data_IF_122198433702
#
_entry.id   IF_122198433702
#
_cell.length_a   1.000
_cell.length_b   1.000
_cell.length_c   1.000
_cell.angle_alpha   90.00
_cell.angle_beta   90.00
_cell.angle_gamma   90.00
#
_symmetry.space_group_name_H-M   'P 1'
#
loop_
_entity.id
_entity.type
_entity.pdbx_description
1 polymer ?
#
# COMPACT_ATOMS: atom_id res chain seq x y z
N UNK A 1 -32.89 -48.83 0.86
CA UNK A 1 -32.52 -48.41 1.75
C UNK A 1 -31.04 -49.03 2.03
N UNK A 2 -30.27 -47.75 2.25
CA UNK A 2 -28.45 -49.07 2.76
C UNK A 2 -28.64 -49.09 4.44
N UNK A 3 -27.78 -50.57 3.97
CA UNK A 3 -27.49 -51.33 5.73
C UNK A 3 -26.73 -50.61 6.63
N UNK A 4 -26.94 -50.19 7.74
CA UNK A 4 -25.55 -49.64 8.61
C UNK A 4 -24.45 -50.68 8.57
N UNK A 5 -23.41 -50.23 8.28
CA UNK A 5 -22.49 -50.88 8.46
C UNK A 5 -21.55 -51.85 7.09
N UNK A 6 -22.47 -50.67 5.65
CA UNK A 6 -21.50 -51.44 4.57
C UNK A 6 -21.49 -50.26 4.15
N UNK A 7 -20.13 -49.27 4.17
CA UNK A 7 -19.60 -48.20 3.67
C UNK A 7 -19.30 -48.32 2.33
N UNK A 8 -19.81 -47.76 0.75
CA UNK A 8 -19.00 -48.06 -0.23
C UNK A 8 -17.58 -47.53 -0.35
N UNK A 9 -17.09 -48.47 -0.79
CA UNK A 9 -15.75 -48.50 -0.86
C UNK A 9 -15.49 -47.53 -1.71
N UNK A 10 -16.21 -46.64 -2.88
CA UNK A 10 -15.74 -45.66 -3.42
C UNK A 10 -15.61 -44.20 -2.37
N UNK A 11 -16.34 -44.25 -0.87
CA UNK A 11 -16.63 -43.59 -0.33
C UNK A 11 -15.87 -43.34 1.16
N UNK A 12 -14.68 -43.04 1.16
CA UNK A 12 -13.78 -42.68 2.02
C UNK A 12 -13.78 -41.74 2.97
N UNK A 13 -14.90 -42.37 4.08
CA UNK A 13 -14.86 -41.21 5.16
C UNK A 13 -13.80 -42.10 6.31
N UNK A 14 -12.53 -41.80 6.03
CA UNK A 14 -11.12 -41.33 6.89
C UNK A 14 -10.91 -40.70 7.31
N UNK A 15 -11.25 -40.40 8.64
CA UNK A 15 -10.55 -39.30 9.28
C UNK A 15 -9.36 -39.32 8.96
N UNK A 16 -8.82 -38.36 8.06
CA UNK A 16 -7.18 -37.81 8.09
C UNK A 16 -6.64 -37.38 9.11
N UNK A 17 -5.76 -37.89 9.82
CA UNK A 17 -5.13 -37.10 10.85
C UNK A 17 -3.92 -36.13 10.07
N UNK A 18 -4.13 -35.81 9.00
CA UNK A 18 -3.03 -34.71 8.54
C UNK A 18 -3.39 -33.35 8.33
N UNK A 19 -4.63 -32.97 8.12
CA UNK A 19 -5.15 -31.68 8.48
C UNK A 19 -4.75 -30.96 7.69
N UNK A 20 -4.42 -31.31 6.19
CA UNK A 20 -3.95 -30.59 5.27
C UNK A 20 -5.00 -30.15 4.36
N UNK A 21 -5.10 -28.72 4.04
CA UNK A 21 -5.42 -28.10 2.79
C UNK A 21 -5.18 -28.73 1.60
N UNK A 22 -6.10 -29.73 1.29
CA UNK A 22 -5.54 -30.68 0.26
C UNK A 22 -6.16 -29.82 -1.23
N UNK A 23 -5.85 -28.84 -2.25
CA UNK A 23 -6.08 -28.41 -2.88
C UNK A 23 -6.63 -26.59 -3.12
N UNK A 24 -6.34 -26.19 -1.39
CA UNK A 24 -6.54 -24.93 -0.91
C UNK A 24 -8.28 -24.92 -1.20
N UNK A 25 -9.49 -26.13 -0.92
CA UNK A 25 -10.76 -25.80 -0.58
C UNK A 25 -10.93 -25.07 0.69
N UNK A 26 -10.39 -25.13 1.90
CA UNK A 26 -10.36 -24.39 2.87
C UNK A 26 -10.05 -23.07 2.80
N UNK A 27 -10.65 -22.09 3.03
CA UNK A 27 -10.34 -20.48 2.94
C UNK A 27 -8.92 -20.51 3.81
N UNK A 28 -7.92 -19.94 3.08
CA UNK A 28 -6.54 -19.33 3.79
C UNK A 28 -6.47 -18.00 3.53
N UNK A 29 -6.09 -16.84 3.93
CA UNK A 29 -6.33 -16.00 4.55
C UNK A 29 -4.53 -15.43 5.15
N UNK A 30 -3.89 -15.06 4.11
CA UNK A 30 -2.63 -14.65 4.40
C UNK A 30 -2.05 -13.39 4.51
N UNK A 31 -2.27 -12.34 5.44
CA UNK A 31 -1.68 -10.70 6.04
C UNK A 31 -0.43 -10.57 5.20
N UNK A 32 0.01 -9.91 4.26
CA UNK A 32 0.93 -8.86 3.01
C UNK A 32 1.39 -7.52 4.00
N UNK A 33 0.75 -7.39 4.77
CA UNK A 33 0.77 -5.98 5.57
C UNK A 33 2.99 -5.54 5.71
N UNK A 34 3.27 -6.74 6.60
CA UNK A 34 4.89 -6.87 6.51
C UNK A 34 5.44 -6.34 5.21
N UNK A 35 5.16 -7.42 4.26
CA UNK A 35 5.09 -7.10 3.09
C UNK A 35 5.23 -5.78 2.12
N UNK A 36 3.70 -4.89 2.45
CA UNK A 36 3.58 -3.73 1.95
C UNK A 36 4.61 -2.12 2.58
N UNK A 37 4.42 -2.79 4.06
CA UNK A 37 5.59 -1.93 4.63
C UNK A 37 6.66 -1.45 3.93
N UNK A 38 7.45 -3.04 3.85
CA UNK A 38 8.70 -2.85 3.35
C UNK A 38 8.92 -2.28 1.76
N UNK A 39 8.19 -2.82 0.59
CA UNK A 39 8.06 -2.69 -0.59
C UNK A 39 7.41 -1.11 -0.93
N UNK A 40 7.21 -0.59 0.27
CA UNK A 40 6.70 1.27 0.27
C UNK A 40 7.93 2.06 1.13
N UNK A 41 8.30 0.98 1.78
CA UNK A 41 10.09 1.44 1.93
C UNK A 41 11.03 1.75 0.96
N UNK A 42 10.64 0.29 0.03
CA UNK A 42 11.90 0.35 -1.02
C UNK A 42 11.65 1.16 -2.10
N UNK A 43 10.00 1.84 -2.53
CA UNK A 43 9.76 2.38 -3.66
C UNK A 43 9.97 3.77 -3.33
N UNK A 44 9.72 4.13 -2.00
CA UNK A 44 10.20 5.71 -1.80
C UNK A 44 11.72 5.51 -1.02
N UNK A 45 12.44 4.79 -0.83
CA UNK A 45 14.05 5.24 -0.35
C UNK A 45 14.83 5.60 -1.67
N UNK A 46 14.44 6.56 -2.05
CA UNK A 46 15.61 7.45 -2.80
C UNK A 46 15.47 8.26 -4.38
N UNK A 47 14.26 8.03 -4.68
CA UNK A 47 13.69 8.40 -5.89
C UNK A 47 12.62 9.34 -6.21
N UNK A 48 12.14 9.66 -4.93
CA UNK A 48 11.04 11.13 -5.50
C UNK A 48 11.86 12.31 -5.33
N UNK A 49 12.13 13.11 -6.06
CA UNK A 49 12.42 14.57 -5.75
C UNK A 49 11.26 14.82 -6.89
N UNK A 50 10.72 16.47 -6.55
CA UNK A 50 9.70 17.37 -7.71
C UNK A 50 10.54 18.38 -7.50
N UNK A 51 10.70 19.43 -8.70
CA UNK A 51 11.51 20.52 -9.23
C UNK A 51 10.30 21.22 -9.31
N UNK A 52 10.65 22.30 -8.45
CA UNK A 52 9.33 23.24 -8.46
C UNK A 52 9.29 23.91 -9.11
N UNK A 53 8.24 24.61 -10.17
CA UNK A 53 8.21 25.61 -11.10
C UNK A 53 9.22 26.57 -11.03
N UNK A 54 10.05 27.31 -12.13
CA UNK A 54 10.87 28.92 -12.06
C UNK A 54 12.08 28.35 -11.23
N UNK A 55 12.79 26.87 -11.29
CA UNK A 55 13.67 27.10 -10.23
C UNK A 55 13.99 26.92 -8.98
N UNK A 56 12.17 27.62 -8.32
CA UNK A 56 11.93 27.63 -6.69
C UNK A 56 12.65 27.24 -5.69
N UNK A 57 13.20 25.72 -5.90
CA UNK A 57 13.18 24.43 -5.15
C UNK A 57 13.13 23.21 -5.51
N UNK A 58 13.37 22.37 -4.73
CA UNK A 58 13.06 21.10 -4.75
C UNK A 58 12.47 20.31 -3.63
N UNK A 59 11.69 19.87 -3.71
CA UNK A 59 10.79 18.72 -2.79
C UNK A 59 11.11 17.04 -3.07
N UNK A 60 11.59 16.48 -1.76
CA UNK A 60 12.09 15.27 -1.80
C UNK A 60 11.16 14.52 -0.92
N UNK A 61 10.60 13.33 -0.90
CA UNK A 61 10.51 12.69 -0.20
C UNK A 61 11.31 11.81 0.25
N UNK A 62 11.72 12.09 1.87
CA UNK A 62 12.13 11.45 2.79
C UNK A 62 11.98 10.15 3.43
N UNK A 63 10.54 9.50 3.17
CA UNK A 63 10.34 8.35 3.05
C UNK A 63 8.70 8.09 3.51
N UNK A 64 9.02 6.37 4.09
CA UNK A 64 7.97 6.01 4.60
C UNK A 64 7.49 6.53 6.40
N UNK A 65 6.43 6.99 7.05
CA UNK A 65 6.47 7.39 8.14
C UNK A 65 5.49 6.24 9.06
N UNK A 66 4.67 6.11 8.03
CA UNK A 66 3.58 5.20 8.85
C UNK A 66 2.78 4.76 7.91
N UNK A 67 2.00 3.33 7.92
CA UNK A 67 1.56 2.39 7.08
C UNK A 67 0.67 2.12 7.78
N UNK A 68 -0.91 2.61 7.89
CA UNK A 68 -2.30 1.48 8.65
C UNK A 68 -3.18 0.81 7.78
N UNK A 69 -3.79 0.22 8.18
CA UNK A 69 -4.67 -0.60 7.00
C UNK A 69 -4.42 -2.24 7.57
N UNK A 70 -4.99 -2.62 5.96
CA UNK A 70 -5.35 -3.98 5.93
C UNK A 70 -4.62 -5.08 4.89
N UNK A 71 -3.76 -5.41 4.29
CA UNK A 71 -3.42 -5.85 3.28
C UNK A 71 -3.41 -7.99 3.44
N UNK A 72 -4.43 -8.51 2.57
CA UNK A 72 -4.46 -9.74 2.39
C UNK A 72 -4.85 -10.36 1.49
N UNK A 73 -4.34 -11.12 1.61
CA UNK A 73 -4.58 -12.46 0.29
C UNK A 73 -5.21 -13.75 0.59
N UNK A 74 -6.17 -13.46 -0.15
CA UNK A 74 -7.26 -15.16 0.05
C UNK A 74 -6.90 -15.51 -1.19
N UNK A 75 -6.98 -17.27 -1.10
CA UNK A 75 -6.95 -18.51 -2.33
C UNK A 75 -8.54 -19.36 -1.82
N UNK A 76 -9.05 -19.45 -3.21
CA UNK A 76 -9.96 -20.54 -2.66
C UNK A 76 -10.53 -21.01 -4.65
N UNK A 77 -10.67 -22.09 -4.15
CA UNK A 77 -10.95 -23.00 -5.41
C UNK A 77 -9.77 -23.01 -6.11
N UNK A 78 -8.84 -23.62 -6.29
CA UNK A 78 -8.09 -24.25 -6.94
C UNK A 78 -7.07 -22.69 -7.72
N UNK A 79 -6.31 -22.27 -6.51
CA UNK A 79 -6.04 -20.96 -7.13
C UNK A 79 -6.36 -19.73 -7.97
N UNK A 80 -7.40 -19.69 -7.05
CA UNK A 80 -8.36 -17.88 -7.31
C UNK A 80 -7.84 -17.05 -5.91
N UNK A 81 -6.80 -16.57 -6.48
CA UNK A 81 -6.40 -15.36 -5.55
C UNK A 81 -7.13 -14.28 -5.62
N UNK A 82 -7.69 -14.11 -4.14
CA UNK A 82 -7.78 -12.23 -4.41
C UNK A 82 -7.33 -11.48 -3.62
N UNK A 83 -6.83 -10.46 -3.95
CA UNK A 83 -6.17 -9.70 -3.10
C UNK A 83 -6.97 -8.58 -2.37
N UNK A 84 -7.23 -8.55 -1.11
CA UNK A 84 -7.83 -7.74 -0.37
C UNK A 84 -7.11 -6.76 0.16
N UNK A 85 -7.16 -5.15 -0.05
CA UNK A 85 -6.28 -3.94 0.48
C UNK A 85 -7.08 -2.98 0.84
N UNK A 86 -7.26 -2.51 2.12
CA UNK A 86 -7.30 -1.12 2.49
C UNK A 86 -6.39 -0.36 2.73
N UNK A 87 -5.60 0.86 2.64
CA UNK A 87 -4.55 1.22 3.47
C UNK A 87 -4.25 2.61 3.10
N UNK A 88 -3.87 3.18 4.49
CA UNK A 88 -3.88 4.80 4.69
C UNK A 88 -1.66 4.69 4.83
N UNK A 89 -1.47 5.64 3.88
CA UNK A 89 0.04 5.75 3.61
C UNK A 89 0.37 7.27 4.32
N UNK A 90 1.30 7.62 5.09
CA UNK A 90 1.79 8.80 5.76
C UNK A 90 3.41 8.66 4.84
N UNK A 91 3.52 9.66 4.80
CA UNK A 91 4.95 10.07 3.91
C UNK A 91 5.51 11.28 4.40
N UNK A 92 6.88 11.00 4.37
CA UNK A 92 7.23 12.65 4.81
C UNK A 92 7.96 13.01 3.55
N UNK A 93 8.38 14.32 3.84
CA UNK A 93 8.69 15.07 2.77
C UNK A 93 9.49 16.18 3.32
N UNK A 94 11.12 16.49 2.17
CA UNK A 94 11.53 17.64 2.97
C UNK A 94 11.48 18.46 1.87
N UNK A 95 11.65 20.55 1.71
CA UNK A 95 11.93 20.57 0.95
C UNK A 95 12.70 21.95 0.87
N UNK A 96 13.85 22.28 -0.17
CA UNK A 96 14.68 23.11 0.01
C UNK A 96 14.67 24.48 -1.38
N UNK A 97 14.39 25.40 -0.66
CA UNK A 97 13.62 26.57 -1.55
C UNK A 97 15.18 27.31 -1.77
N UNK A 98 14.99 27.66 -3.22
CA UNK A 98 16.19 28.55 -4.01
C UNK A 98 16.43 29.91 -3.58
N UNK A 99 17.86 29.72 -2.65
CA UNK A 99 17.96 31.13 -1.82
C UNK A 99 17.77 30.95 -0.17
N UNK A 100 17.07 29.89 0.44
CA UNK A 100 17.45 30.07 1.29
C UNK A 100 17.70 28.45 2.00
N UNK A 101 19.29 28.53 3.13
CA UNK A 101 19.52 27.64 3.44
C UNK A 101 18.74 26.56 4.20
N UNK A 102 17.34 26.97 4.48
CA UNK A 102 16.48 26.09 5.08
C UNK A 102 15.73 25.19 4.71
N UNK A 103 15.72 24.10 5.05
CA UNK A 103 14.86 22.72 4.93
C UNK A 103 13.72 23.04 5.61
N UNK A 104 12.94 23.16 4.70
CA UNK A 104 11.40 22.53 5.31
C UNK A 104 10.97 21.22 5.12
N UNK A 105 10.27 21.46 6.35
CA UNK A 105 9.58 19.30 6.39
C UNK A 105 8.10 19.63 6.52
N UNK A 106 7.42 18.83 5.48
CA UNK A 106 6.48 18.30 6.09
C UNK A 106 5.93 16.87 5.39
N UNK A 107 4.33 16.68 5.79
CA UNK A 107 3.59 15.14 5.86
C UNK A 107 2.84 14.79 4.49
N UNK A 108 2.88 14.00 3.93
CA UNK A 108 1.94 14.06 2.79
C UNK A 108 0.68 12.69 3.40
N UNK A 109 -0.54 12.32 3.64
CA UNK A 109 -1.03 11.60 3.92
C UNK A 109 -2.04 11.52 2.49
N UNK A 110 -1.73 10.14 2.47
CA UNK A 110 -2.67 9.16 1.35
C UNK A 110 -3.81 8.57 1.84
N UNK A 111 -5.04 8.58 2.24
CA UNK A 111 -5.63 8.12 2.67
C UNK A 111 -7.06 7.29 2.07
N UNK A 112 -7.51 6.15 2.13
CA UNK A 112 -8.89 5.34 1.19
C UNK A 112 -8.04 4.86 0.01
N UNK A 113 -6.60 4.75 0.13
CA UNK A 113 -6.15 3.46 -0.56
C UNK A 113 -6.73 2.06 -0.59
N UNK A 114 -7.60 1.94 -1.25
CA UNK A 114 -8.48 0.39 -1.32
C UNK A 114 -8.92 -0.39 -2.64
N UNK A 115 -9.52 -1.47 -2.51
CA UNK A 115 -10.27 -2.27 -3.82
C UNK A 115 -11.00 -1.43 -4.48
N UNK A 116 -11.68 -0.90 -3.56
CA UNK A 116 -13.43 0.09 -4.78
C UNK A 116 -12.75 1.77 -4.69
N UNK A 117 -12.08 1.90 -4.22
CA UNK A 117 -11.14 3.21 -4.80
C UNK A 117 -10.81 3.71 -5.88
N UNK A 118 -11.16 4.29 -6.44
CA UNK A 118 -10.61 4.58 -7.69
C UNK A 118 -8.80 5.95 -7.35
N UNK A 119 -7.94 6.05 -8.46
CA UNK A 119 -7.02 6.89 -7.81
C UNK A 119 -6.92 8.29 -7.99
N UNK A 120 -8.47 8.68 -8.40
CA UNK A 120 -9.17 10.22 -8.20
C UNK A 120 -9.49 10.43 -7.25
N UNK A 121 -10.19 9.02 -6.43
CA UNK A 121 -10.93 9.18 -4.68
C UNK A 121 -10.02 9.62 -4.17
N UNK A 122 -8.92 8.90 -4.19
CA UNK A 122 -8.09 9.14 -3.20
C UNK A 122 -7.80 10.32 -2.36
N UNK A 123 -8.08 10.27 -0.89
CA UNK A 123 -7.32 11.60 0.03
C UNK A 123 -6.32 11.96 0.30
N UNK A 124 -5.70 12.75 -0.41
CA UNK A 124 -4.64 13.54 -0.21
C UNK A 124 -4.38 14.65 0.69
N UNK A 125 -3.53 14.47 1.78
CA UNK A 125 -4.13 15.69 2.66
C UNK A 125 -2.18 15.44 3.39
N UNK A 126 -1.92 17.56 2.58
CA UNK A 126 -0.82 17.58 2.59
C UNK A 126 -0.72 18.89 4.08
N UNK A 127 0.55 18.48 4.92
CA UNK A 127 0.54 19.77 5.92
C UNK A 127 2.60 19.68 5.91
N UNK A 128 2.47 21.08 6.48
CA UNK A 128 3.84 21.37 7.00
C UNK A 128 4.30 21.77 8.21
N UNK A 129 5.58 21.68 8.50
CA UNK A 129 5.72 22.07 9.59
C UNK A 129 5.94 23.59 9.79
N UNK A 130 5.81 24.10 10.92
CA UNK A 130 5.73 25.52 11.11
C UNK A 130 5.12 26.27 10.05
N UNK A 131 5.21 27.99 9.99
CA UNK A 131 4.50 28.62 9.46
C UNK A 131 5.48 30.19 9.09
N UNK A 132 5.06 30.15 7.59
CA UNK A 132 5.65 31.13 6.75
C UNK A 132 5.87 31.04 5.31
N UNK A 133 5.92 32.18 4.68
CA UNK A 133 6.29 32.03 3.16
C UNK A 133 6.47 30.95 2.95
N UNK A 134 7.90 30.64 3.04
CA UNK A 134 8.24 29.19 2.52
C UNK A 134 8.11 28.18 2.69
N UNK A 135 6.94 28.05 4.10
CA UNK A 135 6.43 26.81 3.66
C UNK A 135 5.32 26.95 3.08
N UNK A 136 4.22 28.09 3.05
CA UNK A 136 3.53 28.52 2.21
C UNK A 136 3.25 27.73 0.70
N UNK A 137 4.85 28.15 0.21
CA UNK A 137 5.43 28.00 -0.88
C UNK A 137 5.43 26.63 -1.30
N UNK A 138 6.34 25.55 -0.19
CA UNK A 138 6.25 24.46 -0.41
C UNK A 138 5.17 24.02 -0.03
N UNK A 139 4.00 24.24 0.89
CA UNK A 139 2.76 23.38 0.52
C UNK A 139 2.03 23.35 -0.90
N UNK A 140 2.07 24.14 -1.22
CA UNK A 140 2.01 24.65 -2.61
C UNK A 140 2.17 23.90 -4.10
N UNK A 141 3.71 23.58 -3.71
CA UNK A 141 4.31 23.17 -4.35
C UNK A 141 4.43 21.31 -4.38
N UNK A 142 3.87 21.04 -3.06
CA UNK A 142 3.97 19.46 -3.00
C UNK A 142 2.54 19.02 -3.59
N UNK A 143 1.55 19.55 -3.97
CA UNK A 143 0.44 19.55 -4.55
C UNK A 143 1.61 18.44 -6.27
N UNK A 144 2.78 19.10 -6.33
CA UNK A 144 3.66 18.11 -7.39
C UNK A 144 4.16 16.69 -7.33
N UNK A 145 4.07 16.48 -6.07
CA UNK A 145 4.48 14.99 -5.74
C UNK A 145 3.69 14.01 -5.42
N UNK A 146 1.41 14.75 -5.76
CA UNK A 146 0.95 13.47 -5.94
C UNK A 146 0.98 12.73 -7.34
N UNK A 147 1.76 13.29 -8.13
CA UNK A 147 1.42 12.40 -9.56
C UNK A 147 2.78 11.53 -9.04
N UNK A 148 3.90 11.51 -8.53
CA UNK A 148 4.60 10.83 -7.88
C UNK A 148 4.47 9.44 -7.28
N UNK A 149 4.02 9.84 -6.16
CA UNK A 149 3.14 9.07 -5.14
C UNK A 149 2.30 8.25 -5.53
N UNK A 150 0.96 8.27 -6.52
CA UNK A 150 0.17 8.00 -7.29
C UNK A 150 1.03 6.60 -7.97
N UNK A 151 2.06 7.21 -8.86
CA UNK A 151 2.68 6.17 -9.48
C UNK A 151 3.29 5.06 -8.72
N UNK A 152 3.75 5.68 -7.49
CA UNK A 152 4.36 4.74 -6.52
C UNK A 152 3.43 3.68 -6.09
N UNK A 153 2.03 3.95 -5.72
CA UNK A 153 1.38 3.30 -4.98
C UNK A 153 0.56 2.42 -6.50
N UNK A 154 0.71 3.06 -7.29
CA UNK A 154 -0.04 2.20 -8.59
C UNK A 154 0.79 1.03 -8.63
N UNK A 155 2.16 1.39 -8.45
CA UNK A 155 3.50 0.10 -8.69
C UNK A 155 3.47 -1.34 -7.23
N UNK A 156 3.16 -0.50 -6.26
CA UNK A 156 2.95 -1.37 -5.62
C UNK A 156 1.95 -2.42 -5.42
N UNK A 157 0.41 -1.83 -5.98
CA UNK A 157 -0.74 -2.55 -6.24
C UNK A 157 -0.79 -3.34 -7.17
N UNK A 158 0.15 -3.37 -8.45
CA UNK A 158 0.48 -4.50 -9.15
C UNK A 158 1.58 -5.24 -8.70
N UNK A 159 2.35 -4.97 -7.69
CA UNK A 159 3.39 -5.83 -7.50
C UNK A 159 2.67 -6.63 -6.34
N UNK A 160 1.43 -6.43 -5.81
CA UNK A 160 0.82 -6.67 -4.08
C UNK A 160 0.02 -7.96 -5.32
N UNK A 161 -0.79 -7.96 -6.45
CA UNK A 161 -1.32 -8.74 -7.12
C UNK A 161 -0.76 -9.95 -7.90
N UNK A 162 0.41 -9.53 -8.03
CA UNK A 162 1.47 -10.74 -8.40
C UNK A 162 2.07 -11.50 -7.60
N UNK A 163 1.70 -11.40 -5.94
CA UNK A 163 2.02 -11.98 -5.22
C UNK A 163 1.40 -13.81 -5.00
#
# INVERSE_FOLDING_TARGET
>A
MAKWGEGDPRWVVEHREDGKNVNNWHWTATSKMAWVKERLGDLFNGVAHHTLPDDKGVLNITGLKQVNGEATITVRKGNKKLVIYDLNVSLSYEGHLSGSDKTVKGEVKVEDVSNGSEEDEYIFTITVEGTGSEQDECKNGAEGLRPIILEKIRQLIADLNEL
#
